data_IF_132800111487
#
_entry.id   IF_132800111487
#
_cell.length_a   1.000
_cell.length_b   1.000
_cell.length_c   1.000
_cell.angle_alpha   90.00
_cell.angle_beta   90.00
_cell.angle_gamma   90.00
#
_symmetry.space_group_name_H-M   'P 1'
#
loop_
_entity.id
_entity.type
_entity.pdbx_description
1 polymer ?
#
# COMPACT_ATOMS: atom_id res chain seq x y z
N UNK A 1 1.76 -14.07 -14.44
CA UNK A 1 2.18 -15.02 -14.08
C UNK A 1 3.68 -14.37 -12.49
N UNK A 2 3.57 -14.95 -10.98
CA UNK A 2 3.70 -14.31 -10.02
C UNK A 2 5.46 -14.28 -10.28
N UNK A 3 6.21 -13.51 -10.06
CA UNK A 3 7.73 -13.24 -9.85
C UNK A 3 8.33 -13.94 -8.50
N UNK A 4 9.98 -14.55 -9.42
CA UNK A 4 10.49 -14.90 -8.21
C UNK A 4 11.64 -14.15 -7.71
N UNK A 5 11.24 -13.04 -7.59
CA UNK A 5 11.92 -12.30 -6.67
C UNK A 5 10.87 -11.41 -6.08
N UNK A 6 11.33 -11.32 -4.89
CA UNK A 6 10.59 -10.55 -3.82
C UNK A 6 11.07 -9.82 -2.91
N UNK A 7 9.87 -8.76 -2.59
CA UNK A 7 10.64 -7.57 -1.91
C UNK A 7 10.04 -7.55 -1.00
N UNK A 8 10.33 -7.28 0.52
CA UNK A 8 10.08 -7.49 2.00
C UNK A 8 10.64 -6.64 2.66
N UNK A 9 9.97 -5.95 3.77
CA UNK A 9 10.58 -4.90 4.79
C UNK A 9 11.23 -5.71 5.53
N UNK A 10 12.19 -5.51 6.66
CA UNK A 10 12.87 -5.46 7.55
C UNK A 10 12.35 -6.41 8.46
N UNK A 11 11.21 -5.99 9.28
CA UNK A 11 10.34 -6.82 10.26
C UNK A 11 9.17 -7.68 9.28
N UNK A 12 8.76 -7.18 8.57
CA UNK A 12 7.24 -7.42 7.91
C UNK A 12 7.78 -8.27 6.85
N UNK A 13 7.94 -9.31 6.78
CA UNK A 13 7.78 -10.25 5.39
C UNK A 13 6.48 -10.33 4.23
N UNK A 14 5.15 -10.39 5.06
CA UNK A 14 4.05 -10.03 4.45
C UNK A 14 2.73 -9.44 5.03
N UNK A 15 2.09 -9.21 4.80
CA UNK A 15 0.72 -8.92 5.43
C UNK A 15 -0.83 -9.39 4.39
N UNK A 16 -1.72 -10.04 5.20
CA UNK A 16 -2.56 -9.95 4.12
C UNK A 16 -4.01 -9.52 4.78
N UNK A 17 -4.32 -8.51 3.72
CA UNK A 17 -5.21 -7.78 3.61
C UNK A 17 -6.68 -8.42 3.26
N UNK A 18 -7.24 -8.85 4.03
CA UNK A 18 -9.21 -9.48 3.90
C UNK A 18 -10.36 -8.58 3.26
N UNK A 19 -10.30 -8.44 2.30
CA UNK A 19 -11.56 -7.12 1.78
C UNK A 19 -12.83 -7.69 1.07
N UNK A 20 -13.63 -6.85 1.36
CA UNK A 20 -15.50 -7.26 0.65
C UNK A 20 -15.71 -7.42 -0.56
N UNK A 21 -14.76 -6.51 -1.11
CA UNK A 21 -15.03 -6.38 -2.62
C UNK A 21 -13.87 -6.53 -3.27
N UNK A 22 -13.11 -7.87 -3.63
CA UNK A 22 -11.73 -7.54 -4.55
C UNK A 22 -11.52 -6.67 -5.53
N UNK A 23 -12.75 -6.35 -6.27
CA UNK A 23 -12.42 -5.62 -7.99
C UNK A 23 -12.37 -3.86 -7.40
N UNK A 24 -13.22 -3.40 -6.25
CA UNK A 24 -12.76 -2.36 -5.73
C UNK A 24 -11.56 -2.06 -5.12
N UNK A 25 -11.14 -2.99 -4.60
CA UNK A 25 -9.95 -3.06 -3.83
C UNK A 25 -8.66 -2.88 -4.62
N UNK A 26 -8.82 -3.96 -5.85
CA UNK A 26 -7.37 -4.01 -6.59
C UNK A 26 -7.73 -3.10 -7.69
N UNK A 27 -8.95 -2.30 -7.91
CA UNK A 27 -9.00 -0.49 -8.52
C UNK A 27 -8.18 0.44 -7.75
N UNK A 28 -8.03 0.39 -6.96
CA UNK A 28 -7.65 1.28 -5.34
C UNK A 28 -6.51 0.92 -5.25
N UNK A 29 -5.82 -0.34 -5.42
CA UNK A 29 -4.63 -0.80 -5.04
C UNK A 29 -3.91 -0.77 -5.94
N UNK A 30 -4.30 -0.65 -7.39
CA UNK A 30 -3.19 -0.74 -8.41
C UNK A 30 -2.85 0.78 -8.86
N UNK A 31 -4.23 1.59 -8.53
CA UNK A 31 -3.90 2.52 -8.78
C UNK A 31 -2.41 3.23 -8.23
N UNK A 32 -2.96 3.10 -6.81
CA UNK A 32 -1.64 3.54 -5.19
C UNK A 32 -0.20 3.10 -6.03
N UNK A 33 -0.09 1.74 -6.54
CA UNK A 33 0.89 1.33 -6.50
C UNK A 33 1.76 1.13 -7.37
N UNK A 34 0.90 1.70 -8.40
CA UNK A 34 1.22 2.69 -10.19
C UNK A 34 2.04 3.91 -9.74
N UNK A 35 1.34 4.62 -8.82
CA UNK A 35 1.88 6.12 -9.23
C UNK A 35 3.01 5.82 -7.72
N UNK A 36 3.27 4.97 -6.65
CA UNK A 36 4.44 4.44 -5.81
C UNK A 36 5.52 3.66 -6.60
N UNK A 37 5.31 3.64 -8.00
CA UNK A 37 6.20 2.29 -8.67
C UNK A 37 6.59 1.40 -7.82
N UNK A 38 5.61 0.71 -7.64
CA UNK A 38 5.44 -0.42 -7.30
C UNK A 38 4.99 -1.78 -8.12
N UNK A 39 4.89 -2.75 -8.86
CA UNK A 39 4.50 -3.27 -9.56
C UNK A 39 3.89 -4.43 -9.11
N UNK A 40 2.46 -4.68 -9.37
CA UNK A 40 1.66 -5.84 -9.11
C UNK A 40 2.79 -7.32 -9.25
N UNK A 41 3.16 -7.84 -8.29
CA UNK A 41 3.90 -9.43 -8.57
C UNK A 41 2.96 -10.31 -8.84
N UNK A 42 1.88 -10.53 -8.46
CA UNK A 42 0.81 -11.60 -9.23
C UNK A 42 -0.87 -10.85 -8.78
N UNK A 43 -1.83 -11.70 -9.76
CA UNK A 43 -2.89 -11.39 -9.61
C UNK A 43 -3.97 -12.46 -10.29
N UNK A 44 -4.82 -12.64 -9.64
CA UNK A 44 -5.92 -13.53 -9.56
C UNK A 44 -6.87 -13.45 -9.85
N UNK A 45 -7.93 -14.00 -9.86
CA UNK A 45 -9.83 -13.82 -9.40
C UNK A 45 -9.94 -13.33 -8.33
N UNK A 46 -9.45 -14.31 -6.78
CA UNK A 46 -9.51 -14.06 -5.57
C UNK A 46 -8.69 -13.36 -4.88
N UNK A 47 -7.25 -12.87 -5.53
CA UNK A 47 -6.13 -12.03 -4.88
C UNK A 47 -5.49 -11.33 -6.19
N UNK A 48 -4.81 -10.85 -5.16
CA UNK A 48 -3.68 -10.19 -6.08
C UNK A 48 -2.66 -9.96 -4.91
N UNK A 49 -1.28 -9.34 -5.36
CA UNK A 49 -0.48 -8.60 -4.33
C UNK A 49 0.98 -8.22 -4.89
N UNK A 50 1.51 -7.41 -3.89
CA UNK A 50 2.72 -5.92 -4.21
C UNK A 50 3.39 -6.54 -3.46
N UNK A 51 4.82 -6.82 -3.36
CA UNK A 51 5.69 -6.92 -2.39
C UNK A 51 5.85 -7.28 -1.37
N UNK A 52 4.95 -6.83 -0.18
CA UNK A 52 5.15 -7.77 0.99
C UNK A 52 3.37 -7.77 1.51
N UNK A 53 2.85 -6.63 0.76
CA UNK A 53 0.95 -6.95 0.36
C UNK A 53 0.06 -7.67 -0.43
N UNK A 54 -0.31 -8.41 0.29
CA UNK A 54 -1.48 -9.74 0.01
C UNK A 54 -2.62 -8.84 -0.14
N UNK A 55 -3.49 -9.03 -0.72
CA UNK A 55 -4.92 -8.38 -0.12
C UNK A 55 -6.14 -9.91 -1.42
N UNK A 56 -7.15 -10.21 -0.65
CA UNK A 56 -7.87 -11.26 -1.04
C UNK A 56 -9.36 -11.08 -0.73
N UNK A 57 -10.39 -11.82 -1.02
CA UNK A 57 -11.51 -12.13 -0.84
C UNK A 57 -11.74 -12.35 0.61
N UNK A 58 -12.96 -12.49 1.14
CA UNK A 58 -13.50 -12.47 2.41
C UNK A 58 -13.25 -14.04 2.78
N UNK A 59 -13.34 -15.05 2.09
CA UNK A 59 -13.19 -16.53 2.02
C UNK A 59 -11.57 -16.88 2.18
N UNK A 60 -10.65 -16.34 1.90
CA UNK A 60 -9.09 -16.35 2.11
C UNK A 60 -9.55 -17.15 3.79
N UNK A 61 -8.38 -18.39 3.43
CA UNK A 61 -8.04 -19.35 5.05
C UNK A 61 -6.90 -18.36 5.27
N UNK A 62 -6.23 -17.64 4.97
CA UNK A 62 -5.13 -16.92 5.32
C UNK A 62 -5.16 -16.26 6.67
N UNK A 63 -6.35 -15.25 6.75
CA UNK A 63 -6.83 -14.44 7.82
C UNK A 63 -7.93 -15.13 8.57
N UNK A 64 -8.07 -15.11 9.91
CA UNK A 64 -9.13 -15.17 10.62
C UNK A 64 -9.78 -14.28 11.28
N UNK A 65 -10.75 -14.35 12.34
CA UNK A 65 -11.59 -13.32 12.57
C UNK A 65 -12.63 -12.08 11.63
N UNK A 66 -13.25 -11.02 11.43
CA UNK A 66 -13.82 -10.27 11.57
C UNK A 66 -13.53 -8.95 10.88
N UNK A 67 -13.83 -8.67 9.74
CA UNK A 67 -13.21 -7.00 9.07
C UNK A 67 -13.72 -6.40 10.24
N UNK A 68 -12.65 -5.54 10.05
CA UNK A 68 -12.84 -4.26 10.92
C UNK A 68 -12.75 -3.06 10.11
N UNK A 69 -12.16 -2.71 9.03
CA UNK A 69 -12.16 -1.28 8.35
C UNK A 69 -11.27 -0.66 9.26
N UNK A 70 -10.08 -0.84 10.48
CA UNK A 70 -9.48 -0.32 11.24
C UNK A 70 -8.23 -0.38 11.54
N UNK A 71 -7.85 -0.94 9.74
CA UNK A 71 -6.05 -0.95 10.17
C UNK A 71 -5.59 0.61 9.08
N UNK A 72 -4.30 0.73 9.16
CA UNK A 72 -3.59 2.15 9.29
C UNK A 72 -2.06 1.32 8.47
N UNK A 73 -1.67 1.55 7.22
CA UNK A 73 -0.87 0.93 6.21
C UNK A 73 -0.47 2.37 5.86
N UNK A 74 1.78 2.46 6.26
CA UNK A 74 2.18 3.63 5.32
C UNK A 74 2.65 2.84 4.57
N UNK A 75 2.53 3.71 2.98
CA UNK A 75 3.97 3.29 1.86
C UNK A 75 4.91 4.30 2.11
N UNK A 76 6.05 3.52 1.41
CA UNK A 76 7.21 4.81 1.76
C UNK A 76 7.09 5.17 0.12
N UNK A 77 7.50 6.42 -0.05
CA UNK A 77 7.22 7.17 -1.21
C UNK A 77 8.95 7.73 -1.12
N UNK A 78 9.58 7.99 -2.47
CA UNK A 78 10.89 8.45 -2.66
C UNK A 78 11.21 9.80 -2.49
N UNK A 79 9.83 10.38 -2.76
CA UNK A 79 9.54 12.00 -3.03
C UNK A 79 8.31 12.36 -2.74
N UNK A 80 8.59 14.06 -2.71
CA UNK A 80 6.89 14.82 -2.13
C UNK A 80 5.95 14.37 -3.29
N UNK A 81 6.80 14.47 -4.80
CA UNK A 81 6.16 14.39 -6.07
C UNK A 81 5.07 13.11 -6.08
N UNK A 82 5.78 12.13 -5.83
CA UNK A 82 5.08 10.48 -5.08
C UNK A 82 4.06 10.55 -4.65
N UNK A 83 4.27 11.21 -3.27
CA UNK A 83 3.32 11.08 -2.38
C UNK A 83 1.82 12.11 -2.78
N UNK A 84 2.31 13.38 -3.63
CA UNK A 84 1.03 13.94 -4.63
C UNK A 84 0.33 12.60 -5.57
N UNK A 85 1.15 12.01 -6.11
CA UNK A 85 0.76 11.19 -7.24
C UNK A 85 -0.13 10.33 -6.75
N UNK A 86 0.31 9.73 -5.36
CA UNK A 86 -0.53 8.23 -4.59
C UNK A 86 -1.45 8.61 -4.55
N UNK A 87 -1.88 10.39 -3.55
CA UNK A 87 -2.95 10.71 -3.56
C UNK A 87 -4.33 11.09 -4.35
N UNK A 88 -3.66 11.76 -5.48
CA UNK A 88 -4.56 12.06 -7.24
C UNK A 88 -4.91 10.59 -7.46
N UNK A 89 -3.88 9.79 -7.31
CA UNK A 89 -4.36 8.39 -8.08
C UNK A 89 -4.96 7.31 -6.93
N UNK A 90 -5.25 7.81 -6.21
CA UNK A 90 -5.93 6.66 -5.09
C UNK A 90 -7.18 7.64 -5.18
N UNK A 91 -7.74 9.12 -5.02
CA UNK A 91 -8.88 9.07 -5.26
C UNK A 91 -9.98 9.21 -6.53
N UNK A 92 -9.12 8.92 -7.44
CA UNK A 92 -9.64 8.91 -9.04
C UNK A 92 -10.05 7.20 -9.14
N UNK A 93 -9.01 6.59 -7.83
CA UNK A 93 -9.93 4.76 -8.28
C UNK A 93 -10.57 4.60 -7.02
N UNK A 94 -11.67 5.56 -6.26
CA UNK A 94 -12.55 4.95 -5.47
C UNK A 94 -12.15 5.14 -4.29
N UNK A 95 -10.86 6.04 -4.01
CA UNK A 95 -10.13 6.09 -1.94
C UNK A 95 -11.09 7.66 -2.13
N UNK A 96 -11.25 7.95 -0.87
CA UNK A 96 -11.53 8.83 0.37
C UNK A 96 -10.64 9.46 0.73
N UNK A 97 -10.47 11.05 0.68
CA UNK A 97 -9.50 11.83 1.35
C UNK A 97 -9.88 11.99 2.97
N UNK A 98 -8.63 11.34 3.38
CA UNK A 98 -7.98 11.52 4.87
C UNK A 98 -7.02 12.30 5.62
N UNK A 99 -6.86 12.99 4.90
CA UNK A 99 -5.57 14.08 4.56
C UNK A 99 -4.91 14.84 3.51
N UNK A 100 -5.28 15.27 2.89
CA UNK A 100 -4.06 15.98 1.87
C UNK A 100 -2.45 15.82 1.67
N UNK A 101 -2.05 15.93 0.70
CA UNK A 101 -1.02 15.94 1.12
C UNK A 101 -0.45 17.20 1.49
N UNK A 102 1.16 17.11 2.48
CA UNK A 102 1.82 18.49 3.26
C UNK A 102 2.80 18.04 4.35
N UNK A 103 3.03 18.41 5.10
CA UNK A 103 3.76 18.21 6.22
C UNK A 103 3.14 17.61 7.55
N UNK A 104 3.84 17.33 7.86
CA UNK A 104 3.47 16.35 9.36
C UNK A 104 4.25 17.05 10.52
N UNK A 105 4.06 16.85 11.41
CA UNK A 105 4.97 17.42 12.68
C UNK A 105 5.77 16.06 13.41
N UNK A 106 5.57 15.12 12.57
CA UNK A 106 6.19 14.38 13.38
C UNK A 106 7.56 14.06 13.27
N UNK A 107 8.11 14.35 12.88
CA UNK A 107 9.80 14.66 12.28
C UNK A 107 10.28 15.99 11.32
N UNK A 108 11.15 16.42 11.49
CA UNK A 108 11.16 17.05 10.44
C UNK A 108 11.31 16.58 8.80
N UNK A 109 10.77 16.76 7.96
CA UNK A 109 11.23 16.62 6.81
C UNK A 109 9.31 15.33 6.51
N UNK A 110 8.75 15.00 7.17
CA UNK A 110 7.97 13.86 7.46
C UNK A 110 6.37 14.49 6.54
N UNK A 111 7.01 14.56 5.60
CA UNK A 111 5.43 14.81 4.14
C UNK A 111 4.72 13.58 3.61
N UNK A 112 3.22 13.59 3.93
CA UNK A 112 2.58 12.00 3.75
C UNK A 112 1.10 13.05 3.27
N UNK A 113 -0.04 11.85 2.56
CA UNK A 113 -0.81 11.67 2.30
C UNK A 113 -1.64 10.94 2.82
N UNK A 114 -2.52 10.84 3.00
CA UNK A 114 -3.95 10.03 3.79
C UNK A 114 -5.18 9.59 2.33
N UNK A 115 -5.63 8.29 2.46
CA UNK A 115 -6.91 7.81 1.81
C UNK A 115 -7.24 6.80 3.06
N UNK A 116 -8.75 6.89 2.82
CA UNK A 116 -9.83 5.85 2.91
C UNK A 116 -9.38 4.94 1.73
N UNK A 117 -8.76 3.46 1.53
CA UNK A 117 -9.79 2.73 0.96
C UNK A 117 -10.71 1.78 1.04
N UNK A 118 -11.55 1.59 0.06
CA UNK A 118 -13.02 0.94 -0.27
C UNK A 118 -13.54 0.19 1.06
N UNK A 119 -12.37 -0.07 2.25
CA UNK A 119 -12.88 -0.98 3.50
C UNK A 119 -13.17 -0.08 4.51
N UNK A 120 -12.39 1.09 4.33
CA UNK A 120 -12.29 2.11 5.43
C UNK A 120 -11.20 2.70 5.83
N UNK A 121 -10.10 1.63 5.98
CA UNK A 121 -8.80 1.51 6.31
C UNK A 121 -8.01 2.83 5.58
N UNK A 122 -7.54 3.27 6.46
CA UNK A 122 -5.85 4.34 6.27
C UNK A 122 -4.80 3.88 6.07
N UNK A 123 -5.12 4.67 4.78
CA UNK A 123 -3.84 4.49 4.11
C UNK A 123 -2.95 5.52 3.48
N UNK A 124 -1.92 5.51 4.23
CA UNK A 124 -0.69 6.32 3.89
C UNK A 124 0.29 6.23 2.95
N UNK A 125 0.79 7.32 2.31
CA UNK A 125 2.20 7.49 1.57
C UNK A 125 2.51 8.56 2.15
N UNK A 126 4.18 8.10 2.50
CA UNK A 126 5.15 8.81 3.49
C UNK A 126 6.71 9.09 2.81
N UNK A 127 6.90 10.00 2.81
CA UNK A 127 8.57 10.39 2.63
C UNK A 127 9.05 11.08 3.41
N UNK A 128 10.14 10.45 4.11
CA UNK A 128 10.87 10.83 5.53
C UNK A 128 11.67 12.22 5.67
N UNK A 129 11.82 12.74 3.92
CA UNK A 129 12.78 13.61 3.70
C UNK A 129 14.16 13.60 3.54
N UNK A 130 15.14 13.74 3.42
CA UNK A 130 16.12 14.03 2.68
C UNK A 130 17.01 13.18 4.26
N UNK A 131 16.64 11.38 3.77
CA UNK A 131 17.91 10.44 4.91
C UNK A 131 18.12 9.45 3.50
N UNK A 132 18.98 8.88 4.53
CA UNK A 132 19.87 7.61 3.78
C UNK A 132 19.32 6.60 3.90
N UNK A 133 18.88 5.68 2.96
CA UNK A 133 18.85 3.83 3.41
C UNK A 133 19.76 3.24 2.69
N UNK A 134 19.63 2.31 3.71
CA UNK A 134 20.81 1.27 3.19
C UNK A 134 20.44 0.23 1.80
N UNK A 135 19.32 -0.05 1.93
CA UNK A 135 18.55 -0.73 0.44
C UNK A 135 17.12 -0.41 0.40
N UNK A 136 16.72 -0.10 -0.71
CA UNK A 136 15.18 0.17 -0.99
C UNK A 136 14.02 -1.46 -0.55
N UNK A 137 14.43 -2.17 -0.21
CA UNK A 137 13.58 -3.20 0.29
C UNK A 137 14.86 -4.65 0.63
N UNK A 138 14.61 -5.69 1.36
CA UNK A 138 15.14 -6.81 1.64
C UNK A 138 14.63 -7.66 0.35
N UNK A 139 15.33 -7.90 -0.70
CA UNK A 139 15.30 -8.47 -1.92
C UNK A 139 15.15 -9.83 -1.47
N UNK A 140 14.66 -11.05 -1.75
CA UNK A 140 14.71 -12.56 -1.59
C UNK A 140 14.74 -13.24 -3.55
N UNK A 141 15.74 -13.35 -3.63
CA UNK A 141 15.73 -14.25 -4.76
C UNK A 141 15.78 -15.72 -4.67
N UNK A 142 15.09 -16.39 -5.49
CA UNK A 142 15.03 -18.07 -5.35
C UNK A 142 15.91 -18.67 -6.86
#
# INVERSE_FOLDING_TARGET
METMELHRGRLIDHVQLVVRDIEASRRFYQAVFAALEVPVGGSAEDYFWADELFVSTVDSEAAAGKLTGRHHLAFQARDRAMVDAFHVAGLEAGGVDNGKPGERPYHPGYYAAFLLDPDGNNIEAVFHGETKRSAPSVKITF
#
